data_IF_988089226108
#
_entry.id   IF_988089226108
#
_cell.length_a   1.000
_cell.length_b   1.000
_cell.length_c   1.000
_cell.angle_alpha   90.00
_cell.angle_beta   90.00
_cell.angle_gamma   90.00
#
_symmetry.space_group_name_H-M   'P 1'
#
loop_
_entity.id
_entity.type
_entity.pdbx_description
1 polymer ?
#
# COMPACT_ATOMS: atom_id res chain seq x y z
N UNK A 1 -8.89 58.20 -21.08
CA UNK A 1 -10.01 58.15 -20.66
C UNK A 1 -10.28 56.48 -21.28
N UNK A 2 -9.72 55.50 -20.35
CA UNK A 2 -10.39 54.14 -20.82
C UNK A 2 -11.81 53.63 -20.76
N UNK A 3 -12.19 53.04 -22.02
CA UNK A 3 -14.28 52.86 -21.98
C UNK A 3 -14.44 52.02 -20.33
N UNK A 4 -15.62 52.72 -20.16
CA UNK A 4 -15.89 51.21 -19.32
C UNK A 4 -15.83 50.07 -19.34
N UNK A 5 -16.38 49.59 -20.99
CA UNK A 5 -16.86 48.33 -21.66
C UNK A 5 -15.22 47.82 -21.78
N UNK A 6 -13.98 48.24 -21.35
CA UNK A 6 -12.89 48.17 -21.52
C UNK A 6 -12.38 47.04 -20.06
N UNK A 7 -13.12 47.47 -19.35
CA UNK A 7 -12.44 47.51 -17.80
C UNK A 7 -13.19 46.18 -17.33
N UNK A 8 -15.07 45.90 -18.11
CA UNK A 8 -15.55 44.83 -17.37
C UNK A 8 -14.87 43.53 -18.28
N UNK A 9 -14.40 43.63 -19.50
CA UNK A 9 -13.98 42.49 -19.80
C UNK A 9 -12.64 42.20 -19.04
N UNK A 10 -11.63 42.98 -19.05
CA UNK A 10 -10.41 42.43 -18.17
C UNK A 10 -10.52 42.16 -17.15
N UNK A 11 -12.10 42.55 -16.13
CA UNK A 11 -12.01 42.07 -14.93
C UNK A 11 -12.80 40.96 -14.92
N UNK A 12 -14.12 40.33 -16.20
CA UNK A 12 -13.69 38.79 -16.65
C UNK A 12 -12.79 37.98 -17.01
N UNK A 13 -11.60 38.47 -17.61
CA UNK A 13 -10.71 37.43 -18.07
C UNK A 13 -10.10 36.94 -16.84
N UNK A 14 -10.04 38.15 -15.67
CA UNK A 14 -8.94 38.08 -14.61
C UNK A 14 -9.75 36.63 -13.72
N UNK A 15 -10.87 36.51 -13.41
CA UNK A 15 -12.09 35.54 -13.16
C UNK A 15 -12.30 34.46 -13.58
N UNK A 16 -12.03 34.49 -15.03
CA UNK A 16 -11.93 32.83 -15.38
C UNK A 16 -10.59 32.07 -15.39
N UNK A 17 -9.49 33.10 -15.53
CA UNK A 17 -8.05 32.92 -14.84
C UNK A 17 -8.04 32.20 -13.37
N UNK A 18 -8.17 32.88 -13.06
CA UNK A 18 -8.19 32.66 -11.27
C UNK A 18 -9.22 31.27 -11.05
N UNK A 19 -10.38 30.89 -11.86
CA UNK A 19 -10.52 29.46 -11.45
C UNK A 19 -9.97 28.50 -11.89
N UNK A 20 -9.38 28.48 -13.09
CA UNK A 20 -8.48 27.20 -13.67
C UNK A 20 -7.14 26.95 -12.85
N UNK A 21 -6.75 27.91 -11.89
CA UNK A 21 -5.78 27.46 -11.09
C UNK A 21 -6.11 26.77 -9.97
N UNK A 22 -7.25 26.33 -9.33
CA UNK A 22 -7.30 25.34 -8.44
C UNK A 22 -7.94 23.73 -8.46
N UNK A 23 -7.58 23.70 -9.72
CA UNK A 23 -7.69 21.83 -10.03
C UNK A 23 -6.47 21.50 -9.07
N UNK A 24 -6.46 21.30 -7.52
CA UNK A 24 -6.01 20.62 -7.17
C UNK A 24 -5.63 19.21 -7.40
N UNK A 25 -4.98 18.61 -8.38
CA UNK A 25 -4.88 17.02 -8.58
C UNK A 25 -4.70 16.24 -6.95
N UNK A 26 -5.93 15.44 -6.34
CA UNK A 26 -5.79 14.94 -5.84
C UNK A 26 -4.56 13.37 -5.48
N UNK A 27 -4.08 13.45 -4.57
CA UNK A 27 -3.56 11.98 -5.01
C UNK A 27 -4.31 11.09 -5.35
N UNK A 28 -4.61 10.00 -5.98
CA UNK A 28 -5.74 8.88 -5.85
C UNK A 28 -4.87 7.65 -4.88
N UNK A 29 -5.02 7.29 -4.29
CA UNK A 29 -5.03 6.03 -3.35
C UNK A 29 -5.70 4.77 -3.99
N UNK A 30 -4.42 3.83 -4.40
CA UNK A 30 -4.87 2.39 -5.08
C UNK A 30 -5.12 1.08 -4.22
N UNK A 31 -5.73 0.48 -3.81
CA UNK A 31 -6.17 -0.21 -2.67
C UNK A 31 -5.22 -1.51 -2.83
N UNK A 32 -4.55 -2.17 -1.84
CA UNK A 32 -4.35 -3.05 -1.72
C UNK A 32 -5.05 -3.98 -0.80
N UNK A 33 -5.11 -5.29 -1.60
CA UNK A 33 -6.24 -6.24 -0.88
C UNK A 33 -5.85 -7.49 -1.62
N UNK A 34 -5.11 -8.50 -0.67
CA UNK A 34 -4.22 -9.65 -0.88
C UNK A 34 -4.94 -11.26 -0.16
N UNK A 35 -4.61 -12.00 -0.19
CA UNK A 35 -5.12 -13.04 0.90
C UNK A 35 -3.73 -13.98 1.05
N UNK A 36 -3.65 -14.51 1.97
CA UNK A 36 -2.50 -15.40 2.59
C UNK A 36 -2.82 -16.65 2.46
N UNK A 37 -1.84 -17.90 2.09
CA UNK A 37 -2.17 -19.28 1.79
C UNK A 37 -2.57 -19.80 0.67
N UNK A 38 -2.18 -20.94 0.44
CA UNK A 38 -3.19 -21.59 -0.94
C UNK A 38 -4.03 -21.84 -0.71
N UNK A 39 -4.65 -20.96 -1.63
CA UNK A 39 -6.16 -21.71 -1.98
C UNK A 39 -7.02 -20.74 -0.88
N UNK A 40 -6.54 -19.67 -0.06
CA UNK A 40 -7.46 -18.46 0.65
C UNK A 40 -8.28 -18.11 0.05
N UNK A 41 -9.60 -18.32 0.27
CA UNK A 41 -10.80 -17.28 -0.46
C UNK A 41 -10.92 -16.10 0.12
N UNK A 42 -10.77 -15.50 1.29
CA UNK A 42 -11.17 -14.53 1.98
C UNK A 42 -9.77 -13.54 2.45
N UNK A 43 -9.29 -12.15 1.62
CA UNK A 43 -8.17 -11.02 1.73
C UNK A 43 -8.35 -10.97 2.95
N UNK A 44 -6.94 -11.06 3.81
CA UNK A 44 -6.00 -11.11 4.49
C UNK A 44 -5.16 -9.59 4.97
N UNK A 45 -4.45 -9.20 4.19
CA UNK A 45 -3.96 -8.00 3.72
C UNK A 45 -4.84 -6.77 3.05
N UNK A 46 -4.92 -5.72 3.73
CA UNK A 46 -5.35 -4.94 2.66
C UNK A 46 -4.76 -3.88 3.43
N UNK A 47 -4.76 -2.55 2.43
CA UNK A 47 -4.21 -1.51 2.68
C UNK A 47 -4.75 -0.50 1.59
N UNK A 48 -3.42 0.11 1.44
CA UNK A 48 -3.31 1.19 0.02
C UNK A 48 -2.04 1.98 -0.38
N UNK A 49 -1.92 2.11 -1.76
CA UNK A 49 -0.43 2.82 -2.35
C UNK A 49 -1.07 4.03 -3.00
N UNK A 50 -0.19 5.33 -2.58
CA UNK A 50 -0.67 7.10 -2.77
C UNK A 50 0.62 6.98 -3.70
N UNK A 51 0.53 7.24 -5.01
CA UNK A 51 1.46 8.23 -5.35
C UNK A 51 1.58 10.07 -4.84
N UNK A 52 2.61 10.36 -4.49
CA UNK A 52 3.03 11.92 -4.22
C UNK A 52 3.91 12.78 -5.20
N UNK A 53 4.50 14.01 -4.95
CA UNK A 53 5.47 14.55 -5.67
C UNK A 53 6.63 14.05 -5.54
N UNK A 54 7.22 13.21 -5.87
CA UNK A 54 8.77 12.37 -5.76
C UNK A 54 8.61 11.46 -4.48
N UNK A 55 7.36 11.24 -4.03
CA UNK A 55 7.23 10.31 -2.96
C UNK A 55 6.31 9.19 -3.27
N UNK A 56 6.23 7.88 -2.74
CA UNK A 56 5.05 7.00 -2.51
C UNK A 56 4.49 6.36 -0.80
N UNK A 57 3.62 6.79 -0.45
CA UNK A 57 2.77 6.12 0.88
C UNK A 57 2.35 4.86 0.59
N UNK A 58 2.47 4.19 1.51
CA UNK A 58 2.00 2.58 1.24
C UNK A 58 1.16 2.12 2.91
N UNK A 59 0.57 2.11 3.13
CA UNK A 59 -0.53 1.64 4.56
C UNK A 59 -0.68 0.44 4.27
N UNK A 60 -0.52 -0.77 5.24
CA UNK A 60 -0.68 -1.74 5.35
C UNK A 60 -1.31 -2.54 7.06
N UNK A 61 -2.18 -3.83 6.36
CA UNK A 61 -2.88 -3.91 7.79
C UNK A 61 -2.70 -5.75 7.54
N UNK A 62 -2.76 -6.54 8.15
CA UNK A 62 -2.94 -8.16 8.16
C UNK A 62 -4.09 -8.03 9.41
N UNK A 63 -4.93 -8.64 8.53
CA UNK A 63 -6.56 -8.50 9.01
C UNK A 63 -6.64 -10.33 10.08
N UNK A 64 -5.79 -10.90 9.86
CA UNK A 64 -5.49 -12.17 10.15
C UNK A 64 -6.27 -12.15 11.77
N UNK A 65 -6.97 -12.85 12.24
CA UNK A 65 -7.39 -13.04 13.57
C UNK A 65 -6.22 -13.66 14.79
N UNK A 66 -5.75 -13.62 16.05
CA UNK A 66 -5.15 -13.98 16.46
C UNK A 66 -5.49 -15.72 16.59
N UNK A 67 -6.21 -16.25 16.42
CA UNK A 67 -6.74 -17.63 15.96
C UNK A 67 -6.36 -18.30 14.58
N UNK A 68 -6.29 -17.24 13.27
CA UNK A 68 -5.68 -17.67 12.50
C UNK A 68 -4.42 -17.76 11.84
N UNK A 69 -3.84 -17.18 12.79
CA UNK A 69 -2.03 -16.55 13.05
C UNK A 69 -1.40 -18.50 13.28
N UNK A 70 -1.07 -18.87 12.24
CA UNK A 70 -0.14 -20.20 12.90
C UNK A 70 1.25 -20.17 12.26
N UNK A 71 1.48 -18.93 11.25
CA UNK A 71 3.44 -19.31 11.34
C UNK A 71 3.39 -17.67 10.79
N UNK A 72 4.96 -17.67 10.71
CA UNK A 72 5.41 -16.42 10.20
C UNK A 72 5.36 -16.54 8.47
N UNK A 73 4.89 -17.67 7.81
CA UNK A 73 4.91 -18.08 6.13
C UNK A 73 3.47 -17.03 6.01
N UNK A 74 2.88 -16.61 7.72
CA UNK A 74 1.89 -15.28 6.97
C UNK A 74 1.52 -14.02 7.21
N UNK A 75 2.95 -13.69 7.46
CA UNK A 75 3.41 -12.41 8.34
C UNK A 75 3.99 -11.64 6.60
N UNK A 76 3.66 -10.43 6.59
CA UNK A 76 3.85 -9.78 5.65
C UNK A 76 5.60 -9.05 5.96
N UNK A 77 6.11 -9.67 5.07
CA UNK A 77 7.92 -8.77 5.33
C UNK A 77 7.94 -8.20 3.97
N UNK A 78 7.36 -8.08 3.08
CA UNK A 78 7.85 -6.30 1.59
C UNK A 78 6.61 -6.44 0.91
N UNK A 79 7.12 -5.68 0.44
CA UNK A 79 5.89 -4.94 -1.04
C UNK A 79 6.82 -4.97 -1.87
N UNK A 80 6.30 -4.97 -3.07
CA UNK A 80 7.01 -4.94 -4.58
C UNK A 80 6.10 -4.29 -5.59
N UNK A 81 6.64 -3.31 -6.17
CA UNK A 81 5.89 -2.52 -6.82
C UNK A 81 6.60 -2.10 -8.20
N UNK A 82 5.95 -1.62 -9.60
CA UNK A 82 6.44 -0.42 -10.56
C UNK A 82 5.62 0.73 -10.33
N UNK A 83 6.25 1.67 -10.60
CA UNK A 83 5.09 2.93 -10.95
C UNK A 83 5.54 3.90 -11.72
N UNK A 84 4.58 4.43 -12.28
CA UNK A 84 4.94 5.24 -13.81
C UNK A 84 5.23 6.29 -13.30
N UNK A 85 6.06 7.02 -14.00
CA UNK A 85 7.27 8.23 -14.26
C UNK A 85 8.35 7.78 -12.93
N UNK A 86 8.79 6.82 -12.90
CA UNK A 86 9.92 6.64 -11.94
C UNK A 86 11.01 6.62 -13.12
N UNK A 87 12.10 7.41 -12.99
CA UNK A 87 12.97 7.41 -13.54
C UNK A 87 14.37 7.18 -13.15
N UNK A 88 14.28 6.31 -12.64
CA UNK A 88 15.61 4.90 -12.38
C UNK A 88 16.89 5.54 -11.62
N UNK A 89 16.18 6.82 -10.90
CA UNK A 89 17.05 7.44 -9.30
C UNK A 89 16.72 6.92 -7.92
N UNK A 90 17.79 6.58 -7.29
CA UNK A 90 17.67 6.22 -5.80
C UNK A 90 16.44 6.30 -5.12
N UNK A 91 16.26 4.95 -4.10
CA UNK A 91 15.15 5.10 -3.96
C UNK A 91 14.88 4.95 -2.41
N UNK A 92 14.63 5.99 -1.51
CA UNK A 92 15.15 5.97 0.05
C UNK A 92 13.55 5.41 0.88
N UNK A 93 13.64 5.21 2.00
CA UNK A 93 12.93 4.84 2.46
C UNK A 93 12.86 6.66 3.87
N UNK A 94 12.01 7.06 3.59
CA UNK A 94 11.93 8.96 4.34
C UNK A 94 11.30 8.24 5.65
N UNK A 95 9.90 7.35 5.66
CA UNK A 95 9.84 7.17 7.16
C UNK A 95 9.10 5.79 7.42
N UNK A 96 9.36 5.05 8.58
CA UNK A 96 8.26 4.17 8.37
C UNK A 96 8.30 3.97 9.90
N UNK A 97 6.30 3.39 9.97
CA UNK A 97 5.68 3.56 11.38
C UNK A 97 4.64 2.40 11.70
N UNK A 98 4.94 1.74 12.30
CA UNK A 98 4.15 0.76 12.96
C UNK A 98 3.43 1.17 13.67
N UNK A 99 1.64 1.36 14.30
CA UNK A 99 1.33 1.26 15.00
C UNK A 99 1.52 0.55 16.79
N UNK A 100 1.79 -0.39 16.68
CA UNK A 100 1.89 -1.38 17.48
C UNK A 100 3.22 -2.42 17.12
N UNK A 101 3.61 -3.10 18.50
CA UNK A 101 4.25 -4.59 18.28
C UNK A 101 3.89 -5.20 19.36
N UNK A 102 4.19 -6.61 18.85
CA UNK A 102 4.20 -7.49 19.82
C UNK A 102 5.21 -8.50 19.75
N UNK A 103 5.20 -9.31 21.15
CA UNK A 103 6.26 -10.34 21.44
C UNK A 103 5.26 -11.19 22.05
N UNK A 104 5.20 -12.59 21.46
CA UNK A 104 4.62 -13.85 21.53
C UNK A 104 5.59 -14.76 22.66
N UNK A 105 5.17 -15.46 23.99
CA UNK A 105 5.63 -15.86 24.29
C UNK A 105 5.77 -17.96 24.09
N UNK A 106 6.63 -18.56 24.29
CA UNK A 106 6.67 -19.81 24.18
C UNK A 106 5.36 -20.76 24.47
N UNK A 107 4.49 -20.22 25.28
CA UNK A 107 3.27 -20.41 25.96
C UNK A 107 1.62 -19.92 25.02
N UNK A 108 1.98 -18.95 23.51
CA UNK A 108 1.37 -18.29 22.83
C UNK A 108 0.36 -17.09 23.73
N UNK A 109 1.00 -16.64 24.44
CA UNK A 109 0.59 -15.26 24.65
C UNK A 109 1.07 -14.14 24.34
N UNK A 110 0.75 -13.00 23.79
CA UNK A 110 0.96 -12.27 23.42
C UNK A 110 1.19 -11.09 24.65
N UNK A 111 2.42 -10.04 24.19
CA UNK A 111 2.57 -9.24 25.14
C UNK A 111 2.41 -7.60 24.23
N UNK A 112 1.91 -6.64 24.13
CA UNK A 112 1.60 -5.66 23.53
C UNK A 112 2.59 -4.59 24.22
N UNK A 113 3.42 -4.25 22.72
CA UNK A 113 4.39 -3.29 22.95
C UNK A 113 3.72 -1.94 22.22
N UNK A 114 4.76 -0.74 22.49
CA UNK A 114 4.36 0.72 21.83
C UNK A 114 4.07 0.11 20.07
N UNK A 115 4.28 1.70 19.85
CA UNK A 115 4.21 1.95 17.79
C UNK A 115 6.26 1.73 18.29
N UNK A 116 6.52 1.49 16.96
CA UNK A 116 7.93 1.16 16.25
C UNK A 116 7.82 2.61 15.17
N UNK A 117 8.81 3.11 15.84
CA UNK A 117 9.25 4.52 14.22
C UNK A 117 10.54 5.18 15.30
N UNK A 118 11.52 4.57 13.82
CA UNK A 118 11.10 3.81 12.47
C UNK A 118 11.31 2.30 12.89
N UNK A 119 10.92 1.90 11.94
CA UNK A 119 11.02 0.30 11.66
C UNK A 119 12.10 0.24 11.28
N UNK A 120 12.38 -1.12 11.39
CA UNK A 120 14.16 -2.06 11.22
C UNK A 120 13.44 -1.90 9.36
N UNK A 121 12.58 -1.63 8.60
CA UNK A 121 12.51 -2.38 7.33
C UNK A 121 13.55 -1.15 6.43
N UNK A 122 13.70 -1.74 4.81
CA UNK A 122 14.26 -0.96 4.08
C UNK A 122 14.11 -0.24 2.88
N UNK A 123 14.13 0.08 2.28
CA UNK A 123 13.77 0.11 1.06
C UNK A 123 14.68 0.58 -0.25
N UNK A 124 14.52 -0.01 -1.31
CA UNK A 124 15.53 0.43 -2.97
C UNK A 124 14.73 -0.10 -3.94
N UNK A 125 15.39 -0.59 -5.21
CA UNK A 125 14.86 -0.96 -6.39
C UNK A 125 15.70 -1.83 -6.99
N UNK A 126 15.60 -2.41 -8.03
CA UNK A 126 16.29 -3.33 -8.87
C UNK A 126 15.37 -3.36 -10.64
N UNK A 127 15.84 -2.54 -10.89
CA UNK A 127 15.32 -2.37 -12.32
C UNK A 127 14.32 -1.43 -12.19
N UNK A 128 12.81 -1.18 -12.58
CA UNK A 128 11.76 -0.87 -12.56
C UNK A 128 11.06 -1.13 -11.08
N UNK A 129 11.61 -2.27 -10.31
CA UNK A 129 11.13 -2.67 -9.30
C UNK A 129 11.37 -1.66 -8.47
N UNK A 130 10.09 -1.37 -7.73
CA UNK A 130 10.64 -0.69 -6.04
C UNK A 130 10.40 -1.76 -4.85
N UNK A 131 10.92 -1.39 -3.83
CA UNK A 131 10.83 -3.17 -2.93
C UNK A 131 10.99 -1.78 -1.25
N UNK A 132 9.80 -1.92 -0.43
CA UNK A 132 9.93 -1.96 0.74
C UNK A 132 9.51 -3.07 1.54
N UNK A 133 11.20 -3.78 2.68
CA UNK A 133 11.02 -5.10 3.07
C UNK A 133 11.66 -5.10 4.36
N UNK A 134 11.34 -6.45 5.16
CA UNK A 134 12.03 -6.62 6.46
C UNK A 134 13.33 -7.77 6.27
N UNK A 135 12.77 -8.51 4.63
CA UNK A 135 13.06 -9.38 4.36
C UNK A 135 13.37 -9.66 3.40
N UNK A 136 14.41 -8.96 2.81
CA UNK A 136 14.49 -8.22 1.40
C UNK A 136 15.63 -9.27 0.43
N UNK A 137 15.15 -8.71 -0.65
CA UNK A 137 15.69 -9.45 -2.06
C UNK A 137 16.48 -8.39 -2.45
N UNK A 138 17.18 -8.65 -3.84
CA UNK A 138 17.72 -7.80 -5.01
C UNK A 138 18.58 -6.84 -3.92
N UNK A 139 19.44 -7.24 -3.14
CA UNK A 139 20.63 -6.79 -2.26
C UNK A 139 20.19 -5.26 -1.90
N UNK A 140 18.92 -4.89 -1.57
CA UNK A 140 18.52 -4.21 -0.75
C UNK A 140 18.37 -4.49 0.99
N UNK A 141 19.12 -3.53 2.04
CA UNK A 141 19.40 -4.07 2.94
C UNK A 141 18.18 -3.43 4.10
N UNK A 142 17.58 -4.26 5.19
CA UNK A 142 16.98 -3.80 6.13
C UNK A 142 17.59 -3.79 7.41
N UNK A 143 17.60 -2.80 8.55
CA UNK A 143 18.73 -2.85 9.91
C UNK A 143 18.11 -4.22 10.16
N UNK A 144 16.74 -4.54 10.19
CA UNK A 144 15.74 -5.41 10.90
C UNK A 144 16.47 -7.09 10.32
N UNK A 145 16.32 -7.90 11.05
CA UNK A 145 16.72 -9.18 10.32
C UNK A 145 15.01 -10.09 10.31
N UNK A 146 14.48 -11.16 10.67
CA UNK A 146 13.57 -11.59 10.52
C UNK A 146 12.41 -11.45 11.68
N UNK A 147 13.15 -10.83 12.23
CA UNK A 147 11.88 -10.00 13.03
C UNK A 147 10.78 -9.06 12.44
N UNK A 148 10.43 -8.10 13.41
CA UNK A 148 9.64 -6.91 13.03
C UNK A 148 8.82 -6.92 11.18
N UNK A 149 8.53 -8.47 10.95
CA UNK A 149 7.44 -9.12 10.16
C UNK A 149 6.21 -8.34 10.51
N UNK A 150 5.18 -7.88 9.84
CA UNK A 150 3.50 -7.40 9.94
C UNK A 150 2.84 -8.68 10.22
N UNK A 151 2.55 -9.27 11.85
CA UNK A 151 2.25 -9.80 12.04
C UNK A 151 0.18 -9.48 11.93
N UNK A 152 -0.63 -10.53 11.66
CA UNK A 152 -2.03 -10.60 11.78
C UNK A 152 -2.29 -10.47 13.66
N UNK A 153 -3.91 -10.33 14.02
CA UNK A 153 -4.26 -10.49 15.30
C UNK A 153 -3.87 -9.06 16.04
N UNK A 154 -4.63 -8.85 17.18
CA UNK A 154 -4.76 -7.81 18.15
C UNK A 154 -3.23 -7.82 18.50
N UNK A 155 -2.35 -8.11 18.16
CA UNK A 155 -0.76 -8.24 19.24
C UNK A 155 -1.28 -8.25 20.60
N UNK A 156 -2.28 -8.49 20.71
CA UNK A 156 -2.40 -8.84 22.41
C UNK A 156 -3.10 -10.36 22.78
N UNK A 157 -3.45 -10.48 23.91
CA UNK A 157 -4.03 -11.67 24.69
C UNK A 157 -3.29 -13.59 23.79
N UNK A 158 -4.18 -14.67 23.59
CA UNK A 158 -3.49 -15.69 23.12
C UNK A 158 -3.70 -15.95 21.42
N UNK A 159 -2.64 -16.37 21.17
CA UNK A 159 -2.24 -16.76 19.99
C UNK A 159 -2.59 -18.24 19.72
N UNK A 160 -3.33 -19.49 19.95
CA UNK A 160 -3.68 -20.14 20.21
C UNK A 160 -3.26 -20.94 19.41
N UNK A 161 -3.25 -20.91 18.01
CA UNK A 161 -2.58 -21.78 16.71
C UNK A 161 -1.08 -21.57 16.57
N UNK A 162 -0.71 -20.79 16.83
CA UNK A 162 0.63 -19.91 16.47
C UNK A 162 1.90 -21.31 17.01
N UNK A 163 2.29 -21.57 15.87
CA UNK A 163 3.56 -22.72 16.41
C UNK A 163 5.53 -22.41 16.29
N UNK A 164 5.79 -22.90 16.22
CA UNK A 164 7.33 -23.02 17.09
C UNK A 164 7.83 -21.63 16.17
N UNK A 165 7.05 -21.13 14.85
CA UNK A 165 8.07 -20.44 14.11
C UNK A 165 7.56 -18.64 14.39
N UNK A 166 5.94 -18.64 15.28
CA UNK A 166 6.08 -17.38 15.90
C UNK A 166 6.51 -17.37 17.36
N UNK A 167 6.08 -18.51 18.08
CA UNK A 167 5.42 -18.89 19.21
C UNK A 167 7.41 -19.17 20.17
N UNK A 168 7.63 -18.13 21.10
CA UNK A 168 8.55 -18.23 21.64
C UNK A 168 10.12 -18.37 21.03
N UNK A 169 9.86 -17.80 19.56
CA UNK A 169 10.96 -17.62 18.57
C UNK A 169 11.30 -16.37 18.89
N UNK A 170 12.62 -16.02 19.67
CA UNK A 170 13.62 -14.96 19.65
C UNK A 170 13.84 -13.88 18.78
N UNK A 171 14.70 -15.15 18.09
CA UNK A 171 14.68 -13.80 16.81
C UNK A 171 13.51 -13.55 15.46
N UNK A 172 12.49 -14.24 15.67
CA UNK A 172 11.08 -13.76 14.93
C UNK A 172 10.68 -12.38 15.51
N UNK A 173 10.89 -12.17 17.19
CA UNK A 173 10.34 -11.39 17.97
C UNK A 173 10.84 -9.92 18.52
N UNK A 174 10.95 -9.46 18.41
CA UNK A 174 8.69 -8.49 18.45
C UNK A 174 8.42 -8.76 16.48
N UNK A 175 7.59 -8.88 16.30
CA UNK A 175 6.58 -8.44 15.43
C UNK A 175 5.98 -7.04 15.35
N UNK A 176 5.74 -6.90 14.44
CA UNK A 176 4.84 -5.27 14.13
C UNK A 176 3.11 -5.77 14.02
N UNK A 177 2.35 -4.81 14.56
CA UNK A 177 1.39 -5.46 14.93
C UNK A 177 0.51 -4.10 14.31
N UNK A 178 -0.55 -3.96 13.79
CA UNK A 178 -1.76 -2.76 13.46
C UNK A 178 -1.50 -2.68 12.18
N UNK A 179 -1.58 -1.21 12.13
CA UNK A 179 -1.33 -0.34 10.97
C UNK A 179 0.19 -0.28 10.49
N UNK A 180 1.03 -0.54 9.67
CA UNK A 180 2.35 0.47 9.18
C UNK A 180 2.28 0.37 7.85
N UNK A 181 3.05 1.61 8.11
CA UNK A 181 2.96 2.63 7.02
C UNK A 181 4.28 2.90 6.36
N UNK A 182 4.36 3.76 5.29
CA UNK A 182 6.10 4.16 4.88
C UNK A 182 5.83 4.96 4.12
N UNK A 183 6.75 6.11 4.00
CA UNK A 183 7.06 6.73 3.06
C UNK A 183 8.35 6.73 2.72
N UNK A 184 7.93 6.79 1.16
CA UNK A 184 9.35 6.46 0.25
C UNK A 184 9.07 7.84 0.04
N UNK A 185 11.23 7.85 -0.52
CA UNK A 185 11.33 9.22 -1.73
C UNK A 185 11.69 8.35 -3.20
N UNK A 186 10.86 8.63 -4.10
CA UNK A 186 10.90 8.04 -5.41
C UNK A 186 10.78 8.80 -6.37
N UNK A 187 12.41 9.54 -7.20
CA UNK A 187 12.26 10.28 -8.23
C UNK A 187 11.24 10.10 -9.54
N UNK A 188 10.98 11.22 -9.65
CA UNK A 188 10.37 11.28 -11.17
C UNK A 188 8.77 10.52 -10.85
N UNK A 189 8.59 10.55 -9.22
CA UNK A 189 6.96 9.96 -9.70
C UNK A 189 6.04 11.61 -9.33
N UNK A 190 5.11 11.00 -9.56
CA UNK A 190 4.20 12.92 -9.56
C UNK A 190 2.24 12.08 -8.39
N UNK A 191 1.75 12.56 -8.25
CA UNK A 191 0.46 12.61 -8.03
C UNK A 191 -0.59 12.10 -9.14
N UNK A 192 -0.42 11.77 -10.24
CA UNK A 192 -1.42 11.11 -11.32
C UNK A 192 -0.12 10.03 -11.63
N UNK A 193 0.88 9.48 -10.91
CA UNK A 193 1.38 8.41 -10.94
C UNK A 193 0.49 6.98 -11.11
N UNK A 194 0.32 5.84 -11.68
CA UNK A 194 -0.14 4.52 -11.59
C UNK A 194 0.52 3.33 -11.08
N UNK A 195 0.51 2.89 -10.21
CA UNK A 195 1.02 1.39 -9.89
C UNK A 195 0.60 0.53 -10.36
N UNK A 196 1.44 -0.43 -10.56
CA UNK A 196 1.52 -1.72 -11.26
C UNK A 196 2.03 -3.28 -10.75
N UNK A 197 1.86 -4.36 -10.83
CA UNK A 197 3.02 -5.68 -10.19
C UNK A 197 3.16 -5.20 -8.70
N UNK A 198 1.83 -4.55 -8.12
CA UNK A 198 2.02 -4.80 -7.01
C UNK A 198 1.95 -6.05 -5.97
N UNK A 199 2.95 -6.36 -5.32
CA UNK A 199 3.01 -7.66 -4.74
C UNK A 199 3.35 -7.34 -3.18
N UNK A 200 2.66 -8.25 -2.44
CA UNK A 200 3.03 -8.46 -1.09
C UNK A 200 3.93 -10.10 -1.16
N UNK A 201 4.93 -9.75 -0.26
CA UNK A 201 5.63 -10.75 0.04
C UNK A 201 5.65 -11.24 2.08
N UNK A 202 5.59 -12.55 2.32
CA UNK A 202 5.23 -13.09 3.05
C UNK A 202 6.34 -14.38 3.44
N UNK A 203 6.39 -14.04 5.26
CA UNK A 203 6.67 -15.20 5.82
C UNK A 203 8.64 -14.63 5.67
N UNK A 204 9.94 -15.60 6.02
CA UNK A 204 11.29 -15.13 6.32
C UNK A 204 12.07 -15.51 4.97
N UNK A 205 11.93 -15.58 3.67
CA UNK A 205 12.34 -16.15 2.77
C UNK A 205 12.13 -14.98 1.34
N UNK A 206 13.40 -14.59 1.15
CA UNK A 206 14.27 -13.51 0.89
C UNK A 206 14.20 -13.95 -0.85
N UNK A 207 12.59 -14.35 -1.44
CA UNK A 207 12.21 -15.36 -2.81
C UNK A 207 11.83 -13.90 -3.30
N UNK A 208 12.32 -13.23 -4.68
CA UNK A 208 11.66 -12.27 -5.48
C UNK A 208 10.40 -12.77 -5.78
N UNK A 209 9.15 -12.00 -5.69
CA UNK A 209 8.25 -12.37 -6.23
C UNK A 209 7.89 -12.59 -7.56
N UNK A 210 7.68 -13.56 -7.70
CA UNK A 210 6.98 -13.80 -9.59
C UNK A 210 5.44 -12.76 -9.98
N UNK A 211 6.01 -12.25 -10.88
CA UNK A 211 4.39 -11.33 -11.34
C UNK A 211 3.39 -12.52 -11.82
N UNK A 212 2.00 -12.52 -10.92
CA UNK A 212 1.11 -13.43 -10.84
C UNK A 212 1.13 -13.64 -9.27
N UNK A 213 1.93 -13.69 -8.12
CA UNK A 213 1.48 -13.95 -6.85
C UNK A 213 1.38 -12.93 -6.35
N UNK A 214 -0.28 -13.50 -5.72
CA UNK A 214 -0.48 -12.05 -5.03
C UNK A 214 -1.08 -10.70 -5.85
N UNK A 215 -2.30 -10.89 -6.84
CA UNK A 215 -1.96 -9.96 -7.47
C UNK A 215 -3.32 -8.77 -6.99
N UNK A 216 -2.58 -7.36 -6.93
CA UNK A 216 -3.77 -6.66 -6.46
C UNK A 216 -4.80 -6.78 -7.67
N UNK A 217 -6.23 -6.84 -6.81
CA UNK A 217 -7.22 -6.28 -7.79
C UNK A 217 -7.30 -4.94 -8.61
N UNK A 218 -7.34 -5.04 -9.50
CA UNK A 218 -7.55 -3.70 -10.34
C UNK A 218 -9.01 -2.84 -9.75
N UNK A 219 -8.65 -1.82 -9.26
CA UNK A 219 -9.94 -0.68 -8.42
C UNK A 219 -11.03 -0.82 -9.00
N UNK A 220 -11.63 -0.99 -8.22
CA UNK A 220 -13.57 -0.78 -8.57
C UNK A 220 -13.57 0.32 -9.85
N UNK A 221 -13.12 1.24 -10.14
CA UNK A 221 -12.78 2.17 -10.50
C UNK A 221 -13.48 1.50 -12.46
N UNK A 222 -12.85 0.55 -12.80
CA UNK A 222 -12.91 -0.11 -13.81
C UNK A 222 -14.58 -0.72 -13.88
N UNK A 223 -14.98 -1.56 -12.98
CA UNK A 223 -16.74 -1.51 -13.24
C UNK A 223 -17.31 -0.72 -12.81
N UNK A 224 -16.61 0.48 -12.06
CA UNK A 224 -17.66 1.36 -11.82
C UNK A 224 -17.91 2.65 -13.55
N UNK A 225 -16.97 2.31 -14.12
CA UNK A 225 -16.55 3.08 -15.69
C UNK A 225 -17.50 2.09 -16.57
N UNK A 226 -17.51 0.99 -16.38
CA UNK A 226 -17.79 -0.19 -17.20
C UNK A 226 -19.75 -0.08 -17.11
N UNK A 227 -19.88 -0.58 -15.58
CA UNK A 227 -21.60 -0.09 -15.43
C UNK A 227 -21.84 1.00 -15.82
N UNK A 228 -21.57 2.37 -15.62
CA UNK A 228 -21.87 3.49 -16.09
C UNK A 228 -21.56 3.68 -17.81
N UNK A 229 -20.95 3.60 -18.36
CA UNK A 229 -21.08 3.15 -19.69
C UNK A 229 -22.25 2.21 -20.36
N UNK A 230 -22.59 1.24 -19.25
CA UNK A 230 -24.26 0.59 -20.11
C UNK A 230 -25.26 1.28 -19.36
N UNK A 231 -25.16 2.10 -18.84
CA UNK A 231 -25.95 3.04 -17.98
C UNK A 231 -26.26 4.27 -18.80
N UNK A 232 -25.44 4.55 -19.65
CA UNK A 232 -25.72 6.28 -20.80
C UNK A 232 -25.81 4.80 -21.78
N UNK A 233 -25.46 3.81 -22.66
CA UNK A 233 -25.76 3.46 -23.73
C UNK A 233 -27.62 3.07 -23.68
N UNK A 234 -27.95 2.69 -22.05
CA UNK A 234 -29.56 2.02 -22.25
C UNK A 234 -29.84 3.50 -22.62
N UNK A 235 -29.96 4.43 -22.08
CA UNK A 235 -30.60 5.90 -21.49
C UNK A 235 -30.37 6.27 -23.17
N UNK A 236 -29.67 6.25 -23.15
CA UNK A 236 -29.21 6.52 -25.18
C UNK A 236 -30.71 5.96 -25.95
N UNK A 237 -30.61 4.72 -25.39
CA UNK A 237 -31.12 3.82 -26.78
C UNK A 237 -32.40 3.61 -26.58
N UNK A 238 -33.47 4.48 -25.03
CA UNK A 238 -34.91 4.99 -24.84
C UNK A 238 -35.17 6.14 -25.96
N UNK A 239 -34.66 6.79 -25.50
CA UNK A 239 -34.73 8.43 -26.12
C UNK A 239 -34.63 8.37 -27.87
N UNK A 240 -34.44 7.14 -28.16
CA UNK A 240 -33.86 6.93 -30.03
C UNK A 240 -35.37 6.04 -30.42
N UNK A 241 -36.12 5.31 -29.14
CA UNK A 241 -37.50 4.89 -29.63
C UNK A 241 -38.59 5.28 -28.83
N UNK A 242 -39.02 6.79 -28.45
CA UNK A 242 -39.57 7.92 -28.65
C UNK A 242 -39.83 8.64 -29.49
N UNK A 243 -38.82 8.57 -30.32
CA UNK A 243 -39.40 9.11 -31.47
C UNK A 243 -39.42 8.31 -33.24
#
# INVERSE_FOLDING_TARGET
>A
MPSFSSLKKAILALAVFGILSLAHATAKADPISVCTGVGCSTTNVTGSIVAGNGTVTITLNNNLTNAQVISVIQNVSGVYFQVSGYNGGAVTLASSNSTQSTTIDGSNNATLGGAVNPTGWGAGHSGSTITVCVICAFGVSSPAGPDQTLIGGTGSGSYPNANGSIAGNGPHNPFLAGTLTFTLNVPGVTVNSTFSNVVIQFGTTATPPTPGDNQVPEPASMLLLGTGLVGVAAGMRRRFRRK
#
